data_IF_849077428733
#
_entry.id   IF_849077428733
#
_cell.length_a   1.000
_cell.length_b   1.000
_cell.length_c   1.000
_cell.angle_alpha   90.00
_cell.angle_beta   90.00
_cell.angle_gamma   90.00
#
_symmetry.space_group_name_H-M   'P 1'
#
loop_
_entity.id
_entity.type
_entity.pdbx_description
1 polymer ?
#
# COMPACT_ATOMS: atom_id res chain seq x y z
N UNK A 1 11.42 4.29 -4.76
CA UNK A 1 11.84 4.48 -3.92
C UNK A 1 12.70 3.28 -3.47
N UNK A 2 12.91 3.57 -1.58
CA UNK A 2 13.12 2.61 -1.24
C UNK A 2 11.99 0.80 -1.20
N UNK A 3 12.61 -0.37 -1.24
CA UNK A 3 11.60 -1.48 -1.66
C UNK A 3 11.72 -1.90 -0.20
N UNK A 4 12.05 -2.23 0.63
CA UNK A 4 12.58 -2.35 2.04
C UNK A 4 11.84 -1.33 2.86
N UNK A 5 11.74 -0.24 3.11
CA UNK A 5 10.70 0.12 3.92
C UNK A 5 9.32 -0.11 3.94
N UNK A 6 8.91 -0.07 5.30
CA UNK A 6 8.41 -0.54 5.84
C UNK A 6 7.13 0.54 6.24
N UNK A 7 5.25 -0.20 6.03
CA UNK A 7 4.82 1.56 6.08
C UNK A 7 3.03 0.25 7.10
N UNK A 8 2.87 0.97 7.46
CA UNK A 8 1.48 0.44 8.23
C UNK A 8 0.52 0.83 7.30
N UNK A 9 -0.47 0.11 6.68
CA UNK A 9 -1.21 0.65 5.51
C UNK A 9 -2.93 -0.03 5.78
N UNK A 10 -3.43 0.59 5.88
CA UNK A 10 -5.29 0.80 6.37
C UNK A 10 -6.29 1.23 5.23
N UNK A 11 -6.98 -0.12 5.17
CA UNK A 11 -8.37 0.21 4.33
C UNK A 11 -8.82 1.57 4.62
N UNK A 12 -9.33 2.69 3.51
CA UNK A 12 -9.72 3.73 3.83
C UNK A 12 -11.33 3.87 4.70
N UNK A 13 -12.11 2.70 4.29
CA UNK A 13 -13.16 2.54 4.88
C UNK A 13 -13.01 2.58 6.40
N UNK A 14 -12.11 1.55 6.73
CA UNK A 14 -11.99 1.31 8.69
C UNK A 14 -11.83 2.55 9.30
N UNK A 15 -10.72 3.44 8.03
CA UNK A 15 -10.33 5.09 8.96
C UNK A 15 -11.41 5.90 8.80
N UNK A 16 -12.20 6.35 7.46
CA UNK A 16 -13.73 6.67 7.69
C UNK A 16 -14.27 6.19 8.88
N UNK A 17 -14.59 5.27 8.88
CA UNK A 17 -15.31 4.72 10.43
C UNK A 17 -14.56 5.74 11.47
N UNK A 18 -13.37 5.30 11.78
CA UNK A 18 -12.77 5.66 12.94
C UNK A 18 -12.59 7.32 12.73
N UNK A 19 -12.68 7.89 12.07
CA UNK A 19 -13.26 9.75 11.97
C UNK A 19 -14.48 9.76 12.58
N UNK A 20 -15.98 8.54 12.36
CA UNK A 20 -16.86 9.04 12.60
C UNK A 20 -16.68 8.99 14.00
N UNK A 21 -16.66 8.12 14.18
CA UNK A 21 -16.79 7.32 16.04
C UNK A 21 -15.26 8.45 16.63
N UNK A 22 -14.75 9.22 16.08
CA UNK A 22 -14.11 10.57 17.10
C UNK A 22 -14.82 11.73 17.00
N UNK A 23 -15.71 11.89 16.51
CA UNK A 23 -16.50 12.66 16.18
C UNK A 23 -17.94 12.54 16.75
N UNK A 24 -17.60 11.37 17.48
CA UNK A 24 -19.40 11.15 18.32
C UNK A 24 -18.74 10.96 20.02
N UNK A 25 -17.55 11.83 20.31
CA UNK A 25 -17.21 11.79 21.52
C UNK A 25 -17.72 13.03 22.28
N UNK A 26 -18.04 12.83 23.07
CA UNK A 26 -18.11 13.94 24.38
C UNK A 26 -17.43 14.75 24.19
N UNK A 27 -16.15 14.48 24.95
CA UNK A 27 -14.84 15.02 24.91
C UNK A 27 -13.83 15.26 23.54
N UNK A 28 -14.04 16.31 23.24
CA UNK A 28 -12.57 16.32 22.40
C UNK A 28 -11.32 15.94 22.91
N UNK A 29 -10.73 15.02 21.93
CA UNK A 29 -9.54 14.17 22.42
C UNK A 29 -9.14 13.44 21.26
N UNK A 30 -7.52 13.58 20.77
CA UNK A 30 -6.35 12.84 20.06
C UNK A 30 -6.25 11.51 19.46
N UNK A 31 -6.66 10.91 18.53
CA UNK A 31 -6.33 9.78 18.28
C UNK A 31 -5.32 9.20 17.11
N UNK A 32 -4.75 8.42 17.12
CA UNK A 32 -4.06 7.46 15.99
C UNK A 32 -5.31 6.63 15.57
N UNK A 33 -5.26 6.14 14.12
CA UNK A 33 -5.84 5.58 13.53
C UNK A 33 -4.87 4.51 12.78
N UNK A 34 -4.42 3.45 13.17
CA UNK A 34 -3.64 2.30 12.42
C UNK A 34 -3.96 0.83 12.53
N UNK A 35 -2.93 -0.10 11.60
CA UNK A 35 -3.59 -1.22 11.62
C UNK A 35 -3.25 -1.95 12.76
N UNK A 36 -1.95 -1.60 12.92
CA UNK A 36 -0.35 -1.98 14.19
C UNK A 36 0.37 -2.65 13.54
N UNK A 37 0.28 -3.38 11.83
CA UNK A 37 0.18 -4.27 10.78
C UNK A 37 1.35 -3.21 10.23
N UNK A 38 2.74 -4.16 9.76
CA UNK A 38 3.59 -3.04 8.90
C UNK A 38 3.95 -4.19 7.91
N UNK A 39 4.26 -3.53 6.24
CA UNK A 39 4.83 -4.72 5.23
C UNK A 39 5.53 -3.61 4.57
N UNK A 40 6.57 -4.37 3.72
CA UNK A 40 7.46 -3.76 2.54
C UNK A 40 6.95 -3.10 1.64
N UNK A 41 7.15 -2.08 1.02
CA UNK A 41 6.46 -1.60 -0.46
C UNK A 41 7.21 -2.75 -1.24
N UNK A 42 7.93 -3.69 -1.50
CA UNK A 42 8.25 -4.97 -1.78
C UNK A 42 6.98 -6.02 -1.94
N UNK A 43 6.89 -6.29 -0.76
CA UNK A 43 5.23 -7.26 -0.78
C UNK A 43 4.24 -6.59 -0.56
N UNK A 44 4.13 -5.51 -1.01
CA UNK A 44 3.28 -4.43 -1.37
C UNK A 44 3.23 -4.85 -2.97
N UNK A 45 3.94 -4.35 -3.86
CA UNK A 45 4.17 -4.55 -5.01
C UNK A 45 4.07 -5.96 -5.49
N UNK A 46 4.59 -7.25 -4.70
CA UNK A 46 4.44 -8.80 -4.93
C UNK A 46 2.40 -8.67 -4.99
N UNK A 47 1.81 -8.50 -4.10
CA UNK A 47 0.48 -8.73 -4.06
C UNK A 47 -0.08 -8.04 -4.98
N UNK A 48 0.16 -6.71 -5.29
CA UNK A 48 -0.53 -6.36 -6.44
C UNK A 48 -0.85 -6.77 -7.94
N UNK A 49 0.95 -7.34 -8.05
CA UNK A 49 0.94 -8.14 -9.51
C UNK A 49 0.54 -9.68 -9.12
N UNK A 50 0.42 -9.77 -8.12
CA UNK A 50 -0.23 -11.45 -8.13
C UNK A 50 -1.43 -11.03 -7.67
N UNK A 51 -2.00 -10.02 -7.57
CA UNK A 51 -3.82 -9.73 -7.96
C UNK A 51 -4.12 -9.42 -9.08
N UNK A 52 -3.26 -9.37 -9.73
CA UNK A 52 -3.42 -8.97 -11.67
C UNK A 52 -2.44 -10.31 -12.37
N UNK A 53 -2.41 -11.42 -12.06
CA UNK A 53 -2.38 -12.84 -11.89
C UNK A 53 -0.60 -12.87 -12.61
N UNK A 54 0.29 -12.11 -12.23
CA UNK A 54 1.38 -11.59 -12.48
C UNK A 54 2.54 -11.92 -11.50
N UNK A 55 3.19 -13.30 -11.53
CA UNK A 55 4.35 -13.49 -10.26
C UNK A 55 5.45 -12.83 -10.61
N UNK A 56 5.59 -11.66 -9.59
CA UNK A 56 7.10 -11.08 -9.02
C UNK A 56 8.46 -12.29 -8.63
N UNK A 57 9.19 -12.05 -9.56
CA UNK A 57 10.82 -12.76 -9.37
C UNK A 57 11.69 -11.29 -8.87
N UNK A 58 12.00 -11.31 -7.72
CA UNK A 58 12.91 -10.02 -7.37
C UNK A 58 14.21 -10.36 -7.70
N UNK A 59 15.61 -9.97 -8.86
CA UNK A 59 16.52 -10.10 -9.28
C UNK A 59 16.95 -8.89 -8.66
N UNK A 60 18.88 -8.64 -8.41
CA UNK A 60 19.62 -7.45 -8.19
C UNK A 60 19.40 -7.34 -6.88
N UNK A 61 19.87 -6.13 -6.17
CA UNK A 61 20.16 -5.89 -4.91
C UNK A 61 20.31 -4.12 -5.31
N UNK A 62 19.40 -3.13 -4.01
CA UNK A 62 19.78 -2.12 -3.76
C UNK A 62 18.96 -1.30 -4.98
N UNK A 63 19.49 -0.51 -5.09
CA UNK A 63 18.82 0.38 -6.99
C UNK A 63 19.18 -0.60 -7.98
N UNK A 64 19.90 -1.51 -8.11
CA UNK A 64 19.93 -2.11 -9.45
C UNK A 64 18.72 -3.33 -9.37
N UNK A 65 17.95 -3.67 -7.98
CA UNK A 65 16.85 -4.35 -8.09
C UNK A 65 15.69 -4.05 -9.04
N UNK A 66 15.30 -5.51 -9.36
CA UNK A 66 13.98 -5.42 -10.25
C UNK A 66 13.50 -6.33 -9.80
N UNK A 67 11.84 -6.13 -9.88
CA UNK A 67 10.36 -7.46 -10.15
C UNK A 67 10.47 -7.49 -11.46
N UNK A 68 10.60 -8.70 -11.93
CA UNK A 68 10.60 -9.76 -12.89
C UNK A 68 9.34 -10.58 -13.31
N UNK A 69 8.76 -10.59 -14.31
CA UNK A 69 7.52 -10.95 -14.69
C UNK A 69 8.30 -12.50 -14.80
N UNK A 70 7.63 -13.66 -13.37
CA UNK A 70 8.33 -14.85 -13.78
C UNK A 70 7.72 -15.29 -14.73
N UNK A 71 6.81 -15.37 -15.63
CA UNK A 71 6.17 -16.00 -16.74
C UNK A 71 7.10 -15.65 -18.44
N UNK A 72 7.18 -14.34 -18.17
CA UNK A 72 7.61 -13.72 -19.40
C UNK A 72 9.62 -13.27 -19.57
N UNK A 73 9.68 -12.63 -18.32
CA UNK A 73 10.76 -12.36 -18.37
C UNK A 73 10.89 -11.00 -18.10
N UNK A 74 10.01 -10.36 -18.42
CA UNK A 74 9.60 -8.84 -18.57
C UNK A 74 9.82 -8.01 -17.59
N UNK A 75 10.34 -7.07 -17.26
CA UNK A 75 10.62 -6.12 -16.13
C UNK A 75 9.52 -5.03 -15.84
N UNK A 76 8.53 -5.86 -14.61
CA UNK A 76 7.79 -4.86 -14.45
C UNK A 76 7.83 -4.12 -13.37
N UNK A 77 8.86 -4.13 -12.34
CA UNK A 77 8.86 -3.27 -11.40
C UNK A 77 10.53 -2.49 -11.45
N UNK A 78 10.77 -1.08 -11.32
CA UNK A 78 12.13 -0.67 -11.20
C UNK A 78 12.71 0.52 -9.97
N UNK A 79 13.93 0.26 -9.81
CA UNK A 79 13.89 1.43 -8.80
C UNK A 79 14.09 2.52 -9.42
N UNK A 80 13.56 3.92 -9.53
CA UNK A 80 14.12 5.03 -10.44
C UNK A 80 14.84 5.99 -9.08
N UNK A 81 16.10 6.09 -9.58
CA UNK A 81 16.86 6.65 -8.52
C UNK A 81 16.52 8.04 -7.98
N UNK A 82 15.85 8.77 -8.82
CA UNK A 82 14.94 10.20 -8.70
C UNK A 82 14.05 10.32 -7.50
N UNK A 83 13.62 8.81 -7.28
CA UNK A 83 12.86 8.97 -6.09
C UNK A 83 13.17 7.78 -5.01
N UNK A 84 14.40 7.89 -5.15
CA UNK A 84 15.35 6.81 -3.85
C UNK A 84 15.42 8.00 -2.46
N UNK A 85 15.52 7.82 -1.60
CA UNK A 85 15.58 8.86 -0.58
C UNK A 85 17.11 7.67 0.90
N UNK A 86 17.61 8.63 0.57
CA UNK A 86 19.21 8.16 1.59
C UNK A 86 18.75 8.22 2.92
N UNK A 87 17.91 8.93 3.47
CA UNK A 87 17.55 9.36 4.59
C UNK A 87 16.01 8.99 4.84
N UNK A 88 15.60 7.56 4.25
CA UNK A 88 14.26 6.81 4.13
C UNK A 88 14.19 6.66 5.89
N UNK A 89 12.49 7.02 6.31
CA UNK A 89 12.14 6.48 7.54
C UNK A 89 12.06 4.50 7.19
N UNK A 90 12.77 4.14 7.43
CA UNK A 90 12.66 2.64 7.12
C UNK A 90 11.11 2.21 7.82
N UNK A 91 10.96 2.28 9.31
CA UNK A 91 9.24 1.87 9.81
C UNK A 91 8.51 3.28 10.21
N UNK A 92 7.23 2.82 9.93
CA UNK A 92 6.39 3.55 10.42
C UNK A 92 5.16 2.30 10.62
N UNK A 93 5.18 2.91 11.72
CA UNK A 93 4.07 1.74 12.48
C UNK A 93 2.81 2.58 13.79
N UNK A 94 1.70 2.30 13.23
CA UNK A 94 0.69 3.44 14.12
C UNK A 94 0.55 2.37 15.68
N UNK A 95 0.06 3.30 16.85
CA UNK A 95 -0.57 2.63 17.85
C UNK A 95 -1.46 3.27 18.00
N UNK A 96 -2.60 2.38 17.90
CA UNK A 96 -4.11 2.30 18.07
C UNK A 96 -4.52 2.22 18.87
N UNK A 97 -3.81 1.95 20.24
CA UNK A 97 -4.61 0.97 21.37
C UNK A 97 -5.46 2.41 21.86
N UNK A 98 -5.02 3.74 21.96
CA UNK A 98 -6.27 4.73 22.58
C UNK A 98 -7.33 4.36 22.14
N UNK A 99 -7.70 4.25 20.72
CA UNK A 99 -8.52 4.41 19.65
C UNK A 99 -9.40 2.59 20.12
N UNK A 100 -9.01 1.79 20.17
CA UNK A 100 -9.48 0.47 20.43
C UNK A 100 -9.91 0.92 21.92
N UNK A 101 -9.13 1.16 22.63
CA UNK A 101 -9.72 1.39 24.10
C UNK A 101 -10.91 2.19 24.46
N UNK A 102 -11.18 3.53 23.53
CA UNK A 102 -12.18 4.51 23.98
C UNK A 102 -12.94 4.77 23.19
N UNK A 103 -12.66 4.23 21.33
CA UNK A 103 -13.79 4.45 20.77
C UNK A 103 -14.02 2.96 20.31
N UNK A 104 -13.28 1.93 20.63
CA UNK A 104 -14.14 0.45 20.43
C UNK A 104 -13.75 0.25 18.54
N UNK A 105 -12.92 1.21 18.02
CA UNK A 105 -12.27 1.03 16.84
C UNK A 105 -11.44 0.06 16.72
N UNK A 106 -11.46 -0.94 15.92
CA UNK A 106 -10.17 -1.16 15.10
C UNK A 106 -10.20 -1.68 13.57
N UNK A 107 -9.62 -1.84 12.92
CA UNK A 107 -9.49 -2.54 11.27
C UNK A 107 -10.34 -3.61 11.36
N UNK A 108 -10.70 -3.82 10.15
CA UNK A 108 -11.21 -5.17 10.03
C UNK A 108 -11.02 -5.38 8.59
N UNK A 109 -10.25 -4.80 8.00
CA UNK A 109 -9.59 -5.35 6.80
C UNK A 109 -8.30 -5.25 6.52
N UNK A 110 -7.29 -6.53 6.06
CA UNK A 110 -6.11 -6.73 6.19
C UNK A 110 -5.61 -6.21 4.63
N UNK A 111 -4.32 -6.01 4.40
CA UNK A 111 -3.47 -5.67 3.16
C UNK A 111 -4.01 -6.54 2.07
N UNK A 112 -4.31 -7.77 1.98
CA UNK A 112 -4.30 -8.50 0.90
C UNK A 112 -5.85 -8.00 0.04
N UNK A 113 -6.72 -7.72 1.04
CA UNK A 113 -8.15 -7.12 1.18
C UNK A 113 -8.07 -5.94 0.29
N UNK A 114 -7.49 -4.88 0.73
CA UNK A 114 -7.13 -4.28 0.22
C UNK A 114 -6.78 -3.49 -1.25
N UNK A 115 -5.47 -4.25 -1.41
CA UNK A 115 -4.59 -4.57 -2.57
C UNK A 115 -5.47 -5.22 -3.64
N UNK A 116 -6.49 -5.98 -3.19
CA UNK A 116 -7.09 -7.26 -4.13
C UNK A 116 -8.48 -6.28 -4.60
N UNK A 117 -8.98 -5.04 -3.68
CA UNK A 117 -10.37 -3.91 -4.02
C UNK A 117 -9.62 -3.14 -4.81
N UNK A 118 -7.86 -2.73 -4.43
CA UNK A 118 -7.48 -1.46 -5.51
C UNK A 118 -7.28 -1.80 -6.89
N UNK A 119 -6.71 -3.25 -6.85
CA UNK A 119 -6.26 -3.77 -8.42
C UNK A 119 -7.50 -4.41 -9.27
N UNK A 120 -8.49 -4.58 -8.69
CA UNK A 120 -9.76 -4.80 -9.29
C UNK A 120 -10.16 -3.55 -9.91
N UNK A 121 -10.82 -2.66 -8.97
CA UNK A 121 -11.08 -1.46 -9.59
C UNK A 121 -10.43 -0.84 -10.44
N UNK A 122 -9.21 -0.55 -10.13
CA UNK A 122 -8.13 -0.17 -11.72
C UNK A 122 -8.27 -1.03 -13.40
N UNK A 123 -8.25 -2.37 -12.84
CA UNK A 123 -8.70 -2.84 -13.87
C UNK A 123 -9.34 -2.59 -14.78
N UNK A 124 -10.87 -2.67 -13.63
CA UNK A 124 -12.17 -2.15 -14.16
C UNK A 124 -12.41 -1.25 -14.89
N UNK A 125 -11.56 0.33 -14.64
CA UNK A 125 -11.37 1.31 -14.99
C UNK A 125 -10.27 1.72 -16.48
N UNK A 126 -9.55 0.48 -16.46
CA UNK A 126 -8.48 -0.03 -17.95
C UNK A 126 -9.27 -0.18 -18.57
N UNK A 127 -10.39 -0.56 -18.43
CA UNK A 127 -10.84 -1.82 -18.90
C UNK A 127 -12.08 -1.02 -19.82
N UNK A 128 -12.67 -0.18 -19.32
CA UNK A 128 -13.74 1.10 -19.42
C UNK A 128 -13.18 2.08 -20.62
N UNK A 129 -12.11 2.09 -20.06
CA UNK A 129 -11.34 3.51 -20.81
C UNK A 129 -10.84 3.56 -21.74
N UNK A 130 -10.30 2.21 -22.22
CA UNK A 130 -8.84 1.82 -22.78
C UNK A 130 -7.37 2.17 -21.93
N UNK A 131 -6.79 1.80 -22.46
CA UNK A 131 -4.90 2.38 -22.22
C UNK A 131 -4.94 3.31 -21.85
N UNK A 132 -4.66 4.32 -21.41
CA UNK A 132 -4.27 5.87 -21.62
C UNK A 132 -2.75 5.69 -22.60
N UNK A 133 -2.61 6.27 -23.89
CA UNK A 133 -1.24 5.96 -24.58
C UNK A 133 -0.38 6.88 -23.83
N UNK A 134 0.42 5.88 -23.96
CA UNK A 134 2.19 6.19 -22.72
C UNK A 134 2.60 7.63 -23.50
N UNK A 135 1.92 9.11 -24.00
CA UNK A 135 2.33 9.37 -24.72
C UNK A 135 2.41 10.87 -24.20
N UNK A 136 2.51 10.74 -22.39
CA UNK A 136 2.58 12.16 -21.66
C UNK A 136 3.49 12.51 -20.57
N UNK A 137 4.40 11.53 -21.08
CA UNK A 137 6.21 11.65 -19.92
C UNK A 137 7.25 11.87 -21.25
N UNK A 138 7.22 12.83 -21.63
CA UNK A 138 8.43 13.26 -22.62
C UNK A 138 9.12 14.66 -21.89
#
# INVERSE_FOLDING_TARGET
GNLDARRDWGHARDYVEGMWRILQQETPDDYVLATGETHSVRGFASRAFAAAGIELDWKGEGLAEKGVDAASGEIRVEIDPRYFRPAEVDLLMGDAAKARERLGWTHTRDLDSLVGEMVAADLELLGREGLPRAERMA
#
